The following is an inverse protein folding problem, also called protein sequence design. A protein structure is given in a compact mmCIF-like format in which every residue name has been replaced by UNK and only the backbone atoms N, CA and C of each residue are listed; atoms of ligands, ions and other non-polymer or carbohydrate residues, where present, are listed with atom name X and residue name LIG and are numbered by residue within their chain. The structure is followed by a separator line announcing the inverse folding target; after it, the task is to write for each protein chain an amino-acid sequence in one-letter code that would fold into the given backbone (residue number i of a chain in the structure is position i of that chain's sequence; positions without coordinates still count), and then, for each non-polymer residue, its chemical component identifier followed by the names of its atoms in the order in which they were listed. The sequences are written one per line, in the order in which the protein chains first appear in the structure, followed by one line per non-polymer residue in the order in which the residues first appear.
data_IF_044102190572
#
_entry.id   IF_044102190572
#
_cell.length_a   1.000
_cell.length_b   1.000
_cell.length_c   1.000
_cell.angle_alpha   90.00
_cell.angle_beta   90.00
_cell.angle_gamma   90.00
#
_symmetry.space_group_name_H-M   'P 1'
#
loop_
_entity.id
_entity.type
_entity.pdbx_description
1 polymer ?
#
# COMPACT_ATOMS: atom_id res chain seq x y z
N UNK A 1 16.41 -6.84 -25.84
CA UNK A 1 17.55 -5.78 -26.26
C UNK A 1 18.77 -5.86 -25.11
N UNK A 2 18.40 -6.38 -24.16
CA UNK A 2 19.11 -5.83 -23.08
C UNK A 2 18.87 -4.09 -22.31
N UNK A 3 18.49 -2.79 -23.20
CA UNK A 3 18.60 -1.51 -22.96
C UNK A 3 17.27 -1.59 -21.37
N UNK A 4 17.61 -2.14 -19.89
CA UNK A 4 17.12 -1.89 -18.97
C UNK A 4 16.53 -0.38 -18.52
N UNK A 5 17.37 0.41 -18.75
CA UNK A 5 16.97 2.30 -18.38
C UNK A 5 15.95 2.64 -19.10
N UNK A 6 16.11 1.89 -20.50
CA UNK A 6 15.25 2.87 -21.47
C UNK A 6 13.64 2.11 -20.95
N UNK A 7 13.34 1.00 -20.51
CA UNK A 7 13.02 0.06 -20.28
C UNK A 7 12.20 0.79 -18.77
N UNK A 8 12.86 0.88 -18.16
CA UNK A 8 12.57 1.66 -16.81
C UNK A 8 12.08 2.83 -16.86
N UNK A 9 12.99 4.14 -17.51
CA UNK A 9 12.48 5.32 -18.16
C UNK A 9 10.85 4.95 -18.85
N UNK A 10 10.40 4.16 -19.89
CA UNK A 10 9.42 3.84 -20.31
C UNK A 10 8.03 3.63 -19.16
N UNK A 11 8.62 2.65 -18.39
CA UNK A 11 7.49 2.23 -17.44
C UNK A 11 6.81 3.43 -16.02
N UNK A 12 8.21 4.04 -16.09
CA UNK A 12 8.00 4.93 -15.07
C UNK A 12 6.93 6.20 -15.40
N UNK A 13 6.64 6.45 -16.48
CA UNK A 13 6.20 7.88 -17.53
C UNK A 13 4.94 7.60 -17.08
N UNK A 14 4.18 5.97 -16.43
CA UNK A 14 2.69 5.86 -16.52
C UNK A 14 2.97 4.98 -14.95
N UNK A 15 3.46 4.97 -14.53
CA UNK A 15 3.33 3.62 -13.67
C UNK A 15 4.53 4.09 -12.16
N UNK A 16 3.17 5.29 -10.65
CA UNK A 16 4.39 5.31 -10.32
C UNK A 16 4.96 4.31 -9.16
N UNK A 17 4.28 3.25 -9.28
CA UNK A 17 4.68 2.80 -8.48
C UNK A 17 5.14 0.75 -8.56
N UNK A 18 5.79 0.67 -9.76
CA UNK A 18 5.63 -0.91 -10.37
C UNK A 18 6.43 -1.87 -9.19
N UNK A 19 6.81 -1.39 -8.02
CA UNK A 19 7.15 -1.98 -6.95
C UNK A 19 6.47 -2.56 -6.41
N UNK A 20 4.89 -1.98 -6.40
CA UNK A 20 4.17 -2.48 -5.23
C UNK A 20 2.70 -3.15 -6.03
N UNK A 21 2.84 -2.40 -7.40
CA UNK A 21 1.58 -2.78 -8.34
C UNK A 21 2.00 -4.38 -8.48
N UNK A 22 3.34 -4.88 -9.16
CA UNK A 22 3.72 -5.82 -9.65
C UNK A 22 3.82 -6.49 -8.57
N UNK A 23 3.54 -6.63 -7.08
CA UNK A 23 3.37 -7.23 -5.93
C UNK A 23 1.60 -7.52 -5.56
N UNK A 24 1.04 -6.65 -5.99
CA UNK A 24 -0.37 -6.32 -5.22
C UNK A 24 -1.77 -6.06 -6.44
N UNK A 25 -1.10 -5.93 -7.62
CA UNK A 25 -2.35 -5.86 -8.57
C UNK A 25 -2.40 -7.24 -9.30
N UNK A 26 -4.15 -7.27 -8.94
CA UNK A 26 -4.61 -8.79 -9.38
C UNK A 26 -4.39 -9.40 -11.15
N UNK A 27 -3.60 -7.93 -11.80
CA UNK A 27 -2.90 -8.61 -12.96
C UNK A 27 -4.85 -8.74 -14.03
N UNK A 28 -5.32 -8.20 -14.12
CA UNK A 28 -6.49 -8.04 -15.16
C UNK A 28 -6.12 -7.79 -16.60
N UNK A 29 -5.11 -7.00 -16.57
CA UNK A 29 -4.53 -7.12 -18.45
C UNK A 29 -3.78 -8.21 -18.50
N UNK A 30 -3.30 -9.22 -17.63
CA UNK A 30 -3.05 -10.38 -18.27
C UNK A 30 -4.27 -11.35 -18.56
N UNK A 31 -5.07 -11.48 -17.70
CA UNK A 31 -6.67 -12.37 -18.17
C UNK A 31 -7.14 -11.43 -18.98
N UNK A 32 -7.10 -10.52 -19.82
CA UNK A 32 -7.41 -9.51 -20.71
C UNK A 32 -6.56 -9.42 -22.03
N UNK A 33 -5.38 -10.23 -22.06
CA UNK A 33 -4.28 -10.05 -23.04
C UNK A 33 -4.97 -11.11 -24.58
N UNK A 34 -4.83 -10.36 -25.25
CA UNK A 34 -5.31 -10.85 -26.60
C UNK A 34 -4.46 -12.16 -27.40
N UNK A 35 -3.22 -12.17 -26.55
CA UNK A 35 -2.12 -13.30 -26.65
C UNK A 35 -2.73 -14.29 -25.83
N UNK A 36 -3.37 -14.47 -25.16
CA UNK A 36 -3.80 -15.56 -24.47
C UNK A 36 -4.95 -16.36 -25.10
N UNK A 37 -5.41 -16.09 -26.50
CA UNK A 37 -6.13 -16.70 -27.73
C UNK A 37 -5.50 -17.60 -28.07
N UNK A 38 -4.08 -17.25 -28.19
CA UNK A 38 -3.50 -17.97 -29.16
C UNK A 38 -2.40 -19.43 -28.78
N UNK A 39 -2.04 -18.66 -27.29
CA UNK A 39 -0.35 -18.86 -26.60
C UNK A 39 -1.09 -17.94 -25.13
N UNK A 40 0.11 -18.14 -24.58
CA UNK A 40 0.65 -17.44 -22.83
C UNK A 40 -0.14 -16.04 -23.35
N UNK A 41 -0.46 -15.50 -22.07
CA UNK A 41 -0.98 -14.00 -21.76
C UNK A 41 0.79 -13.16 -21.81
N UNK A 42 0.77 -12.49 -22.19
CA UNK A 42 1.49 -11.20 -21.52
C UNK A 42 2.08 -11.62 -20.11
N UNK A 43 3.11 -11.75 -19.30
CA UNK A 43 2.95 -12.04 -17.88
C UNK A 43 3.47 -10.33 -17.40
N UNK A 44 2.56 -9.15 -17.29
CA UNK A 44 2.33 -8.24 -17.11
C UNK A 44 2.96 -7.91 -15.87
N UNK A 45 2.83 -8.30 -14.86
CA UNK A 45 3.40 -8.29 -13.49
C UNK A 45 4.57 -8.26 -13.51
N UNK A 46 5.24 -9.35 -13.66
CA UNK A 46 7.01 -9.77 -13.41
C UNK A 46 7.40 -9.21 -14.50
N UNK A 47 7.05 -8.49 -15.30
CA UNK A 47 7.65 -8.08 -16.41
C UNK A 47 7.95 -6.75 -15.70
N UNK A 48 6.82 -6.06 -15.31
CA UNK A 48 7.10 -4.76 -14.56
C UNK A 48 7.93 -5.03 -12.88
N UNK A 49 8.04 -5.94 -12.61
CA UNK A 49 8.77 -6.64 -11.48
C UNK A 49 9.95 -6.30 -11.59
N UNK A 50 10.56 -7.07 -12.73
CA UNK A 50 11.78 -7.64 -13.61
C UNK A 50 12.79 -6.25 -13.58
N UNK A 51 11.44 -5.38 -14.20
CA UNK A 51 12.48 -4.08 -14.50
C UNK A 51 12.59 -3.33 -13.43
N UNK A 52 11.63 -3.12 -12.54
CA UNK A 52 11.61 -2.27 -11.08
C UNK A 52 12.68 -2.82 -10.60
N UNK A 53 12.93 -4.07 -9.86
CA UNK A 53 14.28 -4.40 -9.65
C UNK A 53 15.55 -4.19 -9.88
N UNK A 54 15.29 -4.41 -11.16
CA UNK A 54 17.06 -4.45 -12.11
C UNK A 54 17.45 -3.07 -11.56
N UNK A 55 16.32 -1.93 -11.75
CA UNK A 55 16.20 -0.34 -11.81
C UNK A 55 17.11 -0.23 -10.21
N UNK A 56 16.16 -0.57 -9.44
CA UNK A 56 17.01 -0.75 -7.67
C UNK A 56 18.21 -1.09 -7.85
N UNK A 57 18.37 -2.59 -8.39
CA UNK A 57 19.64 -3.32 -8.15
C UNK A 57 21.67 -2.76 -9.04
N UNK A 58 20.25 -1.47 -9.89
CA UNK A 58 21.84 -0.52 -11.02
C UNK A 58 21.75 0.71 -10.31
N UNK A 59 21.06 1.37 -9.53
CA UNK A 59 20.93 2.59 -9.31
C UNK A 59 20.05 3.49 -10.65
N UNK A 60 19.61 2.93 -11.23
CA UNK A 60 18.63 3.64 -11.96
C UNK A 60 17.42 4.35 -10.84
N UNK A 61 16.87 3.49 -10.47
CA UNK A 61 16.00 4.37 -9.60
C UNK A 61 16.29 4.91 -8.27
N UNK A 62 17.25 5.70 -8.49
CA UNK A 62 17.54 6.34 -7.46
C UNK A 62 16.66 8.15 -7.32
N UNK A 63 17.14 8.86 -6.52
CA UNK A 63 16.25 9.68 -6.30
C UNK A 63 16.65 11.01 -7.34
N UNK A 64 15.49 11.35 -8.09
CA UNK A 64 15.55 12.72 -9.06
C UNK A 64 15.02 13.83 -8.86
N UNK A 65 15.41 14.67 -7.88
CA UNK A 65 14.55 15.77 -7.38
C UNK A 65 14.60 16.78 -9.06
N UNK A 66 13.06 17.28 -8.39
CA UNK A 66 12.90 18.53 -9.62
C UNK A 66 13.66 19.55 -9.78
N UNK A 67 14.17 19.90 -11.04
CA UNK A 67 15.45 20.96 -11.04
C UNK A 67 15.06 22.16 -10.33
N UNK A 68 13.60 22.59 -10.73
CA UNK A 68 13.12 24.04 -10.21
C UNK A 68 11.98 23.56 -9.41
N UNK A 69 12.05 24.32 -8.23
CA UNK A 69 10.86 24.77 -7.28
C UNK A 69 9.73 25.47 -7.99
N UNK A 70 8.55 25.52 -7.50
CA UNK A 70 7.34 26.30 -7.38
C UNK A 70 7.58 26.77 -6.15
N UNK A 71 6.73 28.43 -5.95
CA UNK A 71 6.46 29.08 -4.73
C UNK A 71 5.21 28.16 -3.92
N UNK A 72 4.55 27.56 -5.04
CA UNK A 72 3.17 26.33 -4.68
C UNK A 72 3.78 25.52 -3.54
N UNK A 73 2.79 25.45 -2.48
CA UNK A 73 2.88 24.43 -1.01
C UNK A 73 1.59 23.44 -1.23
N UNK A 74 1.35 21.96 -1.24
CA UNK A 74 0.70 21.31 -1.15
C UNK A 74 0.12 20.32 0.02
N UNK A 75 -0.50 20.24 0.43
CA UNK A 75 -0.90 19.20 1.45
C UNK A 75 -1.91 18.16 0.83
N UNK A 76 -1.34 16.85 1.55
CA UNK A 76 -2.11 15.56 0.86
C UNK A 76 -2.37 14.94 2.38
N UNK A 77 -3.39 14.74 2.10
CA UNK A 77 -3.56 13.53 3.62
C UNK A 77 -4.12 12.50 3.27
N UNK A 78 -3.23 11.61 3.48
CA UNK A 78 -3.43 10.41 4.00
C UNK A 78 -2.15 9.60 3.02
N UNK A 79 -1.40 9.00 3.39
CA UNK A 79 -0.45 8.41 2.61
C UNK A 79 -0.49 6.54 2.08
N UNK A 80 -1.40 6.72 1.51
CA UNK A 80 -2.17 5.31 1.59
C UNK A 80 -1.83 5.06 -0.61
N UNK A 81 -1.96 4.12 -1.30
CA UNK A 81 -1.59 4.47 -2.72
C UNK A 81 -1.51 5.90 -3.17
N UNK A 82 -3.15 6.47 -3.17
CA UNK A 82 -3.76 7.34 -3.99
C UNK A 82 -2.39 8.88 -3.24
N UNK A 83 -2.59 8.94 -2.41
CA UNK A 83 -1.65 10.17 -1.82
C UNK A 83 -0.02 10.01 -1.85
N UNK A 84 0.46 8.88 -2.15
CA UNK A 84 1.81 8.50 -2.23
C UNK A 84 1.80 8.73 -3.82
N UNK A 85 0.66 8.63 -4.70
CA UNK A 85 0.67 8.84 -6.17
C UNK A 85 1.16 10.08 -6.33
N UNK A 86 -0.20 10.96 -5.55
CA UNK A 86 -0.51 12.48 -5.81
C UNK A 86 0.85 13.37 -5.28
N UNK A 87 1.55 12.77 -4.34
CA UNK A 87 2.40 13.25 -3.88
C UNK A 87 3.83 13.33 -4.80
N UNK A 88 4.02 12.06 -5.13
CA UNK A 88 5.10 12.26 -5.91
C UNK A 88 4.79 12.73 -7.55
N UNK A 89 3.83 12.50 -8.47
CA UNK A 89 3.76 13.54 -9.34
C UNK A 89 3.54 15.07 -9.18
N UNK A 90 2.96 15.31 -7.93
CA UNK A 90 2.98 17.21 -7.71
C UNK A 90 4.80 17.24 -7.20
N UNK A 91 5.66 16.54 -6.24
CA UNK A 91 6.82 16.91 -6.21
C UNK A 91 7.84 16.80 -7.83
N UNK A 92 7.59 15.75 -8.21
CA UNK A 92 8.25 15.62 -9.78
C UNK A 92 8.07 17.10 -10.87
N UNK A 93 6.66 17.96 -10.46
CA UNK A 93 6.68 18.91 -11.37
C UNK A 93 7.06 19.84 -10.94
N UNK A 94 7.72 19.81 -9.29
CA UNK A 94 8.66 21.08 -8.78
C UNK A 94 7.63 21.64 -7.41
N UNK A 95 6.21 21.19 -7.35
CA UNK A 95 5.45 21.57 -6.17
C UNK A 95 6.28 21.49 -5.00
N UNK A 96 5.98 22.19 -3.76
CA UNK A 96 6.44 21.41 -2.31
C UNK A 96 5.16 20.64 -1.12
N UNK A 97 5.49 19.57 -1.41
CA UNK A 97 4.61 18.36 -1.06
C UNK A 97 4.95 18.22 0.27
N UNK A 98 3.88 18.12 1.23
CA UNK A 98 3.96 17.67 2.92
C UNK A 98 3.01 16.66 2.70
N UNK A 99 3.23 15.28 3.18
CA UNK A 99 2.16 14.18 3.15
C UNK A 99 1.85 14.21 4.39
N UNK A 100 0.57 14.17 5.17
CA UNK A 100 0.08 13.66 6.38
C UNK A 100 -0.84 12.48 6.82
N UNK A 101 0.18 11.67 7.51
CA UNK A 101 -0.88 10.67 7.74
C UNK A 101 -0.95 10.41 9.47
N UNK A 102 -2.17 9.92 9.64
CA UNK A 102 -3.03 9.61 10.66
C UNK A 102 -2.43 8.43 11.70
N UNK A 103 -1.67 7.42 11.12
CA UNK A 103 -1.06 6.59 11.53
C UNK A 103 0.68 6.91 11.51
N UNK A 104 1.68 5.90 12.70
CA UNK A 104 2.47 6.00 12.82
C UNK A 104 3.69 5.86 11.91
N UNK A 105 3.21 4.60 11.12
CA UNK A 105 4.02 4.90 9.43
C UNK A 105 3.64 5.29 7.90
N UNK A 106 4.15 5.55 7.32
CA UNK A 106 3.78 5.60 5.74
C UNK A 106 3.65 4.67 4.89
N UNK A 107 2.28 4.76 4.20
CA UNK A 107 1.83 3.67 3.48
C UNK A 107 0.20 3.08 3.55
N UNK A 108 -0.88 3.87 4.31
CA UNK A 108 -1.60 3.29 4.68
C UNK A 108 -1.72 1.33 4.62
N UNK A 109 -3.09 1.12 3.48
CA UNK A 109 -3.16 -0.21 3.53
C UNK A 109 -1.96 -0.93 2.98
N UNK A 110 -0.98 -0.40 1.93
CA UNK A 110 0.45 -1.25 1.58
C UNK A 110 1.22 -1.17 2.90
N UNK A 111 1.11 -0.33 3.80
CA UNK A 111 1.67 -0.93 5.44
C UNK A 111 0.85 -1.81 5.88
N UNK A 112 0.00 -1.42 6.35
CA UNK A 112 -0.48 -2.51 7.01
C UNK A 112 -1.91 -3.44 7.02
N UNK A 113 -2.33 -3.39 6.07
CA UNK A 113 -3.31 -4.16 5.48
C UNK A 113 -3.49 -5.25 4.45
N UNK A 114 -1.78 -5.26 3.71
CA UNK A 114 -1.14 -6.63 3.19
C UNK A 114 -0.48 -7.00 3.73
N UNK A 115 -0.44 -8.21 4.16
CA UNK A 115 1.13 -9.41 4.66
C UNK A 115 2.43 -8.98 3.79
N UNK A 116 3.38 -9.18 4.82
CA UNK A 116 4.24 -9.60 4.40
C UNK A 116 4.48 -10.80 2.98
N UNK A 117 4.07 -11.55 3.06
CA UNK A 117 3.83 -13.43 2.22
C UNK A 117 3.33 -11.99 0.68
N UNK A 118 2.46 -10.99 0.49
CA UNK A 118 2.45 -10.35 -0.31
C UNK A 118 3.37 -8.98 -0.98
N UNK A 119 3.79 -8.34 -0.06
CA UNK A 119 4.36 -6.90 -0.21
C UNK A 119 5.12 -6.67 1.38
N UNK A 120 6.58 -7.24 1.06
CA UNK A 120 7.11 -6.66 1.70
C UNK A 120 7.86 -5.44 2.31
N UNK A 121 7.63 -5.15 3.67
CA UNK A 121 7.73 -3.63 4.29
C UNK A 121 8.77 -3.29 3.92
N UNK A 122 10.00 -3.61 3.67
CA UNK A 122 11.22 -2.87 3.11
C UNK A 122 11.07 -2.30 1.87
N UNK A 123 10.18 -2.92 1.03
CA UNK A 123 9.92 -2.30 -0.34
C UNK A 123 9.08 -0.85 -0.49
N UNK A 124 8.44 -1.19 0.63
CA UNK A 124 7.65 0.53 0.92
C UNK A 124 8.90 1.54 1.43
N UNK A 125 9.87 1.16 2.38
CA UNK A 125 10.79 1.90 3.02
C UNK A 125 11.95 2.22 2.07
N UNK A 126 12.20 1.34 0.87
CA UNK A 126 13.34 2.12 0.09
C UNK A 126 12.36 3.20 -1.05
N UNK A 127 11.47 2.79 -1.30
CA UNK A 127 10.14 3.81 -2.15
C UNK A 127 10.29 5.26 -1.38
N UNK A 128 9.99 5.09 -0.02
CA UNK A 128 9.73 6.21 0.83
C UNK A 128 10.89 7.16 0.74
N UNK A 129 12.10 6.12 1.22
CA UNK A 129 13.67 6.91 1.07
C UNK A 129 13.84 7.74 -0.39
N UNK A 130 13.80 7.26 -1.52
CA UNK A 130 13.67 7.99 -2.68
C UNK A 130 12.84 9.14 -2.17
N UNK A 131 11.64 9.35 -2.35
CA UNK A 131 10.66 10.14 -2.15
C UNK A 131 11.21 11.32 -1.54
N UNK A 132 11.75 11.05 -0.16
CA UNK A 132 12.50 11.93 1.10
C UNK A 132 13.19 12.45 0.26
N UNK A 133 14.14 11.76 -0.38
CA UNK A 133 15.86 12.33 -0.86
C UNK A 133 15.68 13.68 -2.02
N UNK A 134 13.63 13.48 -2.78
CA UNK A 134 13.41 14.25 -3.84
C UNK A 134 12.64 15.27 -3.11
N UNK A 135 12.64 15.18 -1.88
CA UNK A 135 12.17 16.53 -0.77
C UNK A 135 10.61 16.77 -0.56
N UNK A 136 10.08 15.46 -0.71
CA UNK A 136 8.35 15.38 -0.09
C UNK A 136 8.60 15.13 1.83
N UNK A 137 8.02 15.54 2.22
CA UNK A 137 8.01 16.20 3.70
C UNK A 137 6.51 15.04 4.26
N UNK A 138 7.09 14.09 4.90
CA UNK A 138 6.01 13.19 5.76
C UNK A 138 5.99 13.09 7.66
N UNK A 139 4.72 13.12 7.60
CA UNK A 139 4.11 14.00 8.97
C UNK A 139 3.40 12.75 9.75
N UNK A 140 3.53 11.68 10.39
CA UNK A 140 3.01 11.06 11.04
C UNK A 140 2.30 11.16 12.50
N UNK A 141 1.16 10.46 12.64
CA UNK A 141 0.45 11.02 13.85
C UNK A 141 -0.12 12.21 13.45
N UNK A 142 -0.61 12.68 12.57
CA UNK A 142 -0.85 13.36 12.10
C UNK A 142 -2.48 13.44 11.54
N UNK A 143 -3.55 13.62 12.25
CA UNK A 143 -5.19 12.94 11.54
C UNK A 143 -5.99 14.44 11.91
N UNK A 144 -5.81 14.69 10.30
CA UNK A 144 -6.38 16.13 9.61
C UNK A 144 -7.88 16.29 10.10
N UNK A 145 -8.52 16.97 11.11
CA UNK A 145 -9.60 17.33 11.56
C UNK A 145 -9.64 17.02 13.35
N UNK A 146 -8.58 16.12 13.67
CA UNK A 146 -8.57 15.79 14.81
C UNK A 146 -7.25 16.56 15.42
N UNK A 147 -5.85 16.43 15.38
CA UNK A 147 -4.87 17.15 15.89
C UNK A 147 -4.25 17.84 15.07
N UNK A 148 -4.64 18.11 13.81
CA UNK A 148 -4.54 18.64 12.62
C UNK A 148 -5.83 19.67 12.20
N UNK A 149 -5.74 20.87 12.58
CA UNK A 149 -6.75 22.19 12.14
C UNK A 149 -7.18 21.94 10.38
N UNK A 150 -8.42 21.65 10.27
CA UNK A 150 -8.40 21.99 8.69
C UNK A 150 -8.04 22.98 8.09
N UNK A 151 -8.97 24.28 9.20
CA UNK A 151 -8.61 25.59 8.55
C UNK A 151 -6.77 26.00 8.66
N UNK A 152 -6.01 25.59 9.31
CA UNK A 152 -4.54 25.48 9.41
C UNK A 152 -4.34 25.48 8.32
N UNK A 153 -4.28 24.22 7.59
CA UNK A 153 -4.08 23.19 6.44
C UNK A 153 -4.63 24.38 4.99
N UNK A 154 -6.18 25.19 5.33
CA UNK A 154 -6.43 25.82 4.17
C UNK A 154 -5.18 27.11 4.13
N UNK A 155 -5.09 27.36 5.49
CA UNK A 155 -4.21 29.05 5.35
C UNK A 155 -2.70 28.67 5.09
N UNK A 156 -1.94 27.50 5.37
CA UNK A 156 -0.65 27.26 5.19
C UNK A 156 -0.06 26.92 3.75
N UNK A 157 -1.15 26.39 2.67
CA UNK A 157 -1.13 25.56 2.04
C UNK A 157 -1.45 26.04 0.81
N UNK A 158 -1.49 26.29 -0.48
CA UNK A 158 -1.97 26.54 -1.53
C UNK A 158 -3.06 25.59 -2.39
N UNK A 159 -3.00 24.22 -1.82
CA UNK A 159 -3.83 23.48 -1.98
C UNK A 159 -4.31 22.26 -1.50
N UNK A 160 -5.08 21.06 -0.75
CA UNK A 160 -5.13 20.40 -0.14
C UNK A 160 -5.93 19.00 -0.61
N UNK A 161 -5.25 18.07 -0.42
CA UNK A 161 -5.83 16.69 -1.51
C UNK A 161 -5.76 15.74 -0.51
N UNK A 162 -7.26 15.37 -0.82
CA UNK A 162 -8.16 14.50 0.45
C UNK A 162 -7.59 12.98 -0.15
N UNK A 163 -7.02 12.08 0.08
CA UNK A 163 -6.64 10.94 -0.46
C UNK A 163 -6.48 9.62 1.35
N UNK A 164 -7.92 9.70 1.89
CA UNK A 164 -7.91 9.53 3.41
C UNK A 164 -8.44 8.11 3.13
N UNK A 165 -9.01 7.79 1.81
CA UNK A 165 -9.15 5.76 1.79
C UNK A 165 -10.50 5.90 2.28
N UNK A 166 -11.05 4.60 2.74
CA UNK A 166 -12.07 4.39 2.97
C UNK A 166 -12.45 3.70 4.33
N UNK A 167 -12.14 4.12 5.53
CA UNK A 167 -12.48 3.43 6.86
C UNK A 167 -13.31 2.85 6.80
N UNK A 168 -14.79 2.71 6.50
CA UNK A 168 -15.67 1.90 6.99
C UNK A 168 -15.96 0.66 6.57
N UNK A 169 -16.16 -0.34 7.26
CA UNK A 169 -16.11 -1.79 6.66
C UNK A 169 -17.31 -1.87 6.16
N UNK A 170 -18.01 -2.82 4.84
CA UNK A 170 -19.07 -3.38 4.97
C UNK A 170 -19.11 -4.49 5.64
N UNK A 171 -20.57 -4.52 6.48
CA UNK A 171 -20.59 -5.77 7.49
C UNK A 171 -21.56 -6.59 6.92
N UNK A 172 -22.07 -7.63 7.52
CA UNK A 172 -23.27 -8.46 7.15
C UNK A 172 -23.83 -8.31 7.94
N UNK A 173 -25.40 -8.11 7.72
CA UNK A 173 -26.69 -8.47 8.80
C UNK A 173 -26.90 -9.74 8.71
N UNK A 174 -26.33 -10.58 9.83
CA UNK A 174 -26.77 -11.86 10.28
C UNK A 174 -26.92 -11.76 11.73
N UNK A 175 -28.01 -12.65 12.31
CA UNK A 175 -28.27 -13.05 13.80
C UNK A 175 -26.49 -13.61 14.16
N UNK A 176 -25.97 -12.88 15.07
CA UNK A 176 -25.03 -13.43 16.33
C UNK A 176 -23.79 -12.31 15.34
N UNK A 177 -23.99 -11.31 14.55
CA UNK A 177 -22.71 -10.84 14.22
C UNK A 177 -22.13 -10.01 15.56
N UNK A 178 -22.63 -9.68 16.61
CA UNK A 178 -22.13 -9.48 17.51
C UNK A 178 -21.57 -10.04 18.83
N UNK A 179 -21.07 -11.44 18.36
CA UNK A 179 -20.43 -12.70 19.23
C UNK A 179 -19.09 -12.35 19.00
N UNK A 180 -18.41 -12.72 20.09
CA UNK A 180 -17.12 -12.46 20.37
C UNK A 180 -16.23 -13.57 18.98
N UNK A 181 -15.35 -12.65 18.36
CA UNK A 181 -14.12 -13.45 17.69
C UNK A 181 -14.51 -13.64 16.52
N UNK A 182 -15.26 -12.60 15.88
CA UNK A 182 -16.01 -11.83 14.80
C UNK A 182 -15.41 -10.35 14.65
N UNK A 183 -14.45 -10.65 13.32
CA UNK A 183 -13.37 -9.07 13.28
C UNK A 183 -13.71 -9.08 12.17
N UNK A 184 -13.00 -7.52 11.73
CA UNK A 184 -13.03 -7.01 10.19
C UNK A 184 -11.77 -7.23 9.84
N UNK A 185 -11.25 -7.73 8.38
CA UNK A 185 -10.52 -8.67 7.98
C UNK A 185 -9.12 -7.38 8.12
N UNK A 186 -9.37 -5.90 7.99
CA UNK A 186 -8.11 -4.87 7.88
C UNK A 186 -7.95 -4.68 9.82
N UNK A 187 -8.93 -4.99 10.59
CA UNK A 187 -8.56 -4.76 11.69
C UNK A 187 -7.53 -5.67 11.94
N UNK A 188 -7.88 -7.38 12.22
CA UNK A 188 -7.32 -8.92 11.60
C UNK A 188 -5.72 -8.33 11.25
N UNK A 189 -5.46 -7.94 10.00
CA UNK A 189 -4.55 -7.54 9.02
C UNK A 189 -3.59 -6.53 9.75
N UNK A 190 -4.28 -5.63 9.77
CA UNK A 190 -3.61 -4.15 10.72
C UNK A 190 -3.23 -4.70 11.85
N UNK A 191 -3.49 -5.04 12.94
CA UNK A 191 -3.07 -5.60 14.20
C UNK A 191 -1.95 -6.55 14.27
N UNK A 192 -2.25 -7.38 13.40
CA UNK A 192 -0.65 -8.29 13.05
C UNK A 192 0.47 -7.64 12.25
N UNK A 193 0.07 -7.29 11.25
CA UNK A 193 0.89 -6.25 10.61
C UNK A 193 1.88 -4.98 11.69
N UNK A 194 1.22 -4.84 12.27
CA UNK A 194 1.57 -3.64 13.55
C UNK A 194 2.44 -4.16 14.73
N UNK A 195 2.16 -5.54 15.33
CA UNK A 195 2.27 -6.00 15.83
C UNK A 195 3.86 -6.90 15.40
N UNK A 196 3.87 -7.23 14.00
CA UNK A 196 5.11 -7.43 13.99
C UNK A 196 6.26 -6.79 13.51
N UNK A 197 5.58 -5.77 13.05
CA UNK A 197 6.76 -4.67 12.81
C UNK A 197 7.38 -3.76 13.76
N UNK A 198 6.42 -3.88 15.48
CA UNK A 198 6.44 -3.42 16.46
C UNK A 198 7.52 -4.17 17.37
N UNK A 199 7.64 -5.44 17.34
CA UNK A 199 8.12 -6.81 18.49
C UNK A 199 8.42 -7.83 17.77
N UNK A 200 7.71 -8.10 16.35
CA UNK A 200 8.27 -9.50 15.92
C UNK A 200 7.21 -10.60 16.34
N UNK A 201 5.87 -10.44 16.99
CA UNK A 201 4.75 -10.73 17.16
C UNK A 201 4.72 -11.16 18.42
N UNK A 202 5.85 -10.63 19.36
CA UNK A 202 6.32 -10.97 20.80
C UNK A 202 5.12 -10.12 21.80
N UNK A 203 4.59 -8.99 21.37
CA UNK A 203 3.93 -8.04 22.62
C UNK A 203 2.75 -8.79 22.67
N UNK A 204 2.08 -9.82 21.92
CA UNK A 204 0.71 -9.98 22.17
C UNK A 204 -0.37 -9.49 21.74
N UNK A 205 0.12 -8.31 21.20
CA UNK A 205 -1.09 -7.10 20.17
C UNK A 205 -1.67 -7.67 19.29
N UNK A 206 -2.08 -8.19 18.91
CA UNK A 206 -3.03 -9.12 17.38
C UNK A 206 -4.09 -10.26 18.20
N UNK A 207 -4.75 -10.14 17.05
CA UNK A 207 -5.68 -11.15 17.03
C UNK A 207 -4.98 -12.03 16.77
N UNK A 208 -5.12 -13.12 17.27
CA UNK A 208 -4.45 -14.37 17.34
C UNK A 208 -5.36 -15.71 16.55
N UNK A 209 -4.81 -15.63 15.39
CA UNK A 209 -5.73 -17.46 14.98
C UNK A 209 -5.13 -18.17 15.29
N UNK A 210 -4.01 -18.34 16.28
CA UNK A 210 -3.38 -19.85 16.35
C UNK A 210 -4.39 -20.58 17.39
N UNK A 211 -3.77 -22.01 16.51
CA UNK A 211 -4.99 -23.24 17.50
C UNK A 211 -6.62 -22.77 17.62
N UNK A 212 -7.33 -22.11 16.21
CA UNK A 212 -8.37 -21.63 16.47
C UNK A 212 -8.94 -22.61 15.06
N UNK A 213 -10.27 -22.62 14.78
CA UNK A 213 -10.96 -22.85 13.70
C UNK A 213 -11.65 -21.73 13.27
N UNK A 214 -10.92 -20.95 12.01
CA UNK A 214 -11.27 -19.97 11.45
C UNK A 214 -12.42 -20.35 10.33
N UNK A 215 -12.99 -18.84 10.25
CA UNK A 215 -13.76 -18.69 8.86
C UNK A 215 -13.77 -17.20 8.63
N UNK A 216 -13.09 -17.46 7.34
CA UNK A 216 -13.30 -15.94 6.00
C UNK A 216 -14.80 -15.86 5.40
N UNK A 217 -15.20 -14.84 5.70
CA UNK A 217 -15.92 -14.44 4.65
C UNK A 217 -15.79 -13.67 3.56
N UNK A 218 -15.29 -14.29 2.67
CA UNK A 218 -15.75 -12.92 1.38
C UNK A 218 -14.11 -13.82 0.56
N UNK A 219 -14.31 -14.21 -0.79
CA UNK A 219 -13.35 -14.64 -1.33
C UNK A 219 -12.31 -13.51 -2.46
N UNK A 220 -11.96 -12.43 -2.07
CA UNK A 220 -11.36 -11.20 -3.08
C UNK A 220 -10.06 -11.54 -2.32
N UNK A 221 -8.92 -10.40 -2.69
CA UNK A 221 -7.44 -10.68 -2.31
C UNK A 221 -7.62 -10.50 -0.93
N UNK A 222 -8.33 -9.68 -0.27
CA UNK A 222 -8.19 -9.04 1.10
C UNK A 222 -8.29 -10.81 1.80
N UNK A 223 -9.44 -11.56 1.76
CA UNK A 223 -10.08 -13.02 2.23
C UNK A 223 -8.28 -13.65 2.08
N UNK A 224 -7.98 -13.71 0.92
CA UNK A 224 -7.03 -14.69 0.42
C UNK A 224 -5.46 -14.43 1.61
N UNK A 225 -5.57 -12.88 1.72
CA UNK A 225 -4.61 -12.30 2.93
C UNK A 225 -5.18 -12.24 4.49
N UNK A 226 -6.10 -12.83 4.42
CA UNK A 226 -6.65 -13.45 5.98
C UNK A 226 -6.45 -14.47 5.81
N UNK A 227 -6.53 -15.38 5.33
CA UNK A 227 -6.28 -16.61 4.89
C UNK A 227 -4.95 -17.58 4.96
N UNK A 228 -3.65 -16.69 4.12
CA UNK A 228 -2.20 -16.60 4.30
C UNK A 228 -2.06 -16.13 5.46
N UNK A 229 -2.35 -15.23 6.24
CA UNK A 229 -2.15 -15.02 7.56
C UNK A 229 -2.36 -15.69 8.84
N UNK A 230 -3.54 -16.24 8.92
CA UNK A 230 -4.19 -17.75 9.95
C UNK A 230 -3.69 -18.79 9.34
N UNK A 231 -3.06 -19.24 8.90
CA UNK A 231 -2.22 -20.71 8.32
C UNK A 231 -0.54 -19.44 9.24
N UNK A 232 0.06 -18.82 9.10
CA UNK A 232 1.27 -18.26 9.42
C UNK A 232 1.07 -17.78 11.16
N UNK A 233 -0.06 -17.97 11.49
CA UNK A 233 -0.56 -17.84 12.64
C UNK A 233 -0.69 -19.13 13.45
N UNK A 234 -0.54 -20.20 12.64
CA UNK A 234 -0.62 -21.82 13.18
C UNK A 234 -2.08 -22.01 13.35
N UNK A 235 -3.30 -21.67 12.74
CA UNK A 235 -4.25 -21.87 12.68
C UNK A 235 -4.69 -23.82 12.57
N UNK A 236 -5.52 -24.10 13.36
CA UNK A 236 -6.28 -25.75 13.45
C UNK A 236 -6.99 -26.10 12.36
N UNK A 237 -7.82 -24.93 11.96
CA UNK A 237 -8.26 -25.18 10.17
C UNK A 237 -8.75 -23.86 9.98
N UNK A 238 -9.02 -23.68 8.17
CA UNK A 238 -9.94 -22.33 7.82
C UNK A 238 -10.13 -22.65 6.93
N UNK A 239 -11.47 -21.77 6.82
CA UNK A 239 -12.57 -22.63 6.01
C UNK A 239 -13.01 -20.83 5.13
N UNK A 240 -13.10 -20.55 3.96
CA UNK A 240 -13.43 -19.55 3.22
C UNK A 240 -14.75 -19.37 2.46
N UNK A 241 -15.27 -18.95 2.82
CA UNK A 241 -16.70 -18.55 2.05
C UNK A 241 -16.63 -17.29 1.26
N UNK A 242 -17.15 -17.59 -0.12
CA UNK A 242 -17.34 -16.72 -1.50
C UNK A 242 -18.94 -16.89 -0.89
N UNK A 243 -19.35 -16.02 -1.76
CA UNK A 243 -20.94 -15.64 -2.18
C UNK A 243 -21.13 -14.74 -3.27
#
# INVERSE_FOLDING_TARGET
TGNWEQAYNRLHKTSNFPEFTSRVCPGLCEKACTCGLNGDAVSTKENEKAIIEYAYAHGLAGAKPPKVRTDKRIAVIGSGPAGLAVADQLNSRGHNVTVYERADRIGGLLRYGIPNMKLEKHIIDRKLDVMKKEGIEFITNANAGENIKAKKLMEEYDAVVLACGASNPRDIKAPGRDARGIYFAVDFLTSTTKSLLDSNLTDGKYISAKDKNVIVIGGGDTGNDCVGTCIRHGCKSITQLEM
#
